data_IF_815726039287
#
_entry.id   IF_815726039287
#
_cell.length_a   1.000
_cell.length_b   1.000
_cell.length_c   1.000
_cell.angle_alpha   90.00
_cell.angle_beta   90.00
_cell.angle_gamma   90.00
#
_symmetry.space_group_name_H-M   'P 1'
#
loop_
_entity.id
_entity.type
_entity.pdbx_description
1 polymer ?
#
# COMPACT_ATOMS: atom_id res chain seq x y z
N UNK A 1 7.19 38.73 -32.97
CA UNK A 1 6.53 37.51 -33.17
C UNK A 1 6.18 36.95 -31.61
N UNK A 2 4.69 36.97 -31.50
CA UNK A 2 3.81 36.08 -31.84
C UNK A 2 3.67 34.91 -30.86
N UNK A 3 2.94 34.54 -30.26
CA UNK A 3 2.20 33.14 -30.17
C UNK A 3 2.90 32.00 -29.46
N UNK A 4 3.34 31.93 -27.67
CA UNK A 4 3.26 30.82 -26.86
C UNK A 4 2.24 30.88 -25.90
N UNK A 5 0.58 31.31 -26.73
CA UNK A 5 -0.47 31.01 -25.63
C UNK A 5 -0.86 29.73 -26.39
N UNK A 6 -0.42 28.31 -25.74
CA UNK A 6 -1.59 27.48 -25.30
C UNK A 6 -1.29 26.40 -24.25
N UNK A 7 -2.23 26.51 -23.72
CA UNK A 7 -2.36 25.21 -23.19
C UNK A 7 -2.79 25.03 -21.70
N UNK A 8 -3.32 26.47 -21.45
CA UNK A 8 -3.79 26.16 -19.76
C UNK A 8 -4.77 25.44 -19.91
N UNK A 9 -4.88 23.93 -19.61
CA UNK A 9 -5.49 23.08 -19.34
C UNK A 9 -6.72 23.40 -18.24
N UNK A 10 -8.06 23.52 -18.98
CA UNK A 10 -9.38 24.04 -18.36
C UNK A 10 -9.36 23.24 -16.74
N UNK A 11 -8.94 23.27 -16.13
CA UNK A 11 -9.31 23.12 -14.42
C UNK A 11 -10.83 22.94 -14.58
N UNK A 12 -11.26 21.51 -14.43
CA UNK A 12 -12.81 21.31 -14.39
C UNK A 12 -12.87 21.87 -12.87
N UNK A 13 -13.91 22.55 -12.88
CA UNK A 13 -14.77 22.70 -11.87
C UNK A 13 -14.61 21.99 -10.67
N UNK A 14 -14.06 22.45 -9.43
CA UNK A 14 -14.04 20.94 -8.71
C UNK A 14 -15.39 21.13 -8.51
N UNK A 15 -15.68 19.54 -7.74
CA UNK A 15 -16.97 19.55 -7.45
C UNK A 15 -17.55 19.73 -6.30
N UNK A 16 -18.57 20.60 -6.94
CA UNK A 16 -19.45 21.06 -5.39
C UNK A 16 -19.44 20.05 -4.21
N UNK A 17 -19.48 20.76 -3.03
CA UNK A 17 -19.33 19.94 -1.58
C UNK A 17 -20.60 19.19 -1.55
N UNK A 18 -21.83 19.67 -2.22
CA UNK A 18 -22.71 18.78 -1.89
C UNK A 18 -23.14 17.67 -2.53
N UNK A 19 -22.60 18.02 -3.82
CA UNK A 19 -22.38 16.40 -5.00
C UNK A 19 -21.39 15.98 -4.86
N UNK A 20 -20.34 16.27 -4.07
CA UNK A 20 -19.04 15.57 -3.78
C UNK A 20 -20.01 14.37 -2.62
N UNK A 21 -20.37 14.88 -1.43
CA UNK A 21 -20.81 14.38 -0.63
C UNK A 21 -21.96 13.64 -0.79
N UNK A 22 -22.73 13.93 -2.05
CA UNK A 22 -24.16 13.14 -2.26
C UNK A 22 -23.47 11.99 -3.38
N UNK A 23 -22.51 11.97 -4.10
CA UNK A 23 -21.79 10.41 -4.87
C UNK A 23 -21.14 9.55 -3.91
N UNK A 24 -20.21 10.28 -2.92
CA UNK A 24 -19.85 9.26 -1.87
C UNK A 24 -20.93 8.55 -1.01
N UNK A 25 -21.76 9.22 -0.27
CA UNK A 25 -22.78 8.81 -0.05
C UNK A 25 -23.85 7.19 -0.67
N UNK A 26 -24.14 7.72 -1.56
CA UNK A 26 -24.41 6.94 -3.08
C UNK A 26 -23.72 5.96 -3.45
N UNK A 27 -22.44 6.06 -3.74
CA UNK A 27 -21.29 4.94 -3.68
C UNK A 27 -21.57 3.64 -2.57
N UNK A 28 -21.62 4.58 -1.15
CA UNK A 28 -21.37 3.62 0.13
C UNK A 28 -22.80 3.14 0.46
N UNK A 29 -23.65 3.75 -0.10
CA UNK A 29 -24.89 2.99 0.28
C UNK A 29 -25.44 1.42 -0.58
N UNK A 30 -25.10 2.13 -2.32
CA UNK A 30 -24.99 0.87 -2.88
C UNK A 30 -23.77 -0.24 -2.23
N UNK A 31 -22.66 0.11 -1.97
CA UNK A 31 -21.61 -1.07 -1.34
C UNK A 31 -22.60 -1.60 -0.26
N UNK A 32 -23.22 -0.81 1.04
CA UNK A 32 -24.12 -1.51 1.43
C UNK A 32 -25.52 -2.78 1.29
N UNK A 33 -26.02 -2.01 0.23
CA UNK A 33 -26.80 -3.05 -0.11
C UNK A 33 -26.33 -4.30 -1.16
N UNK A 34 -24.97 -4.34 -1.45
CA UNK A 34 -24.65 -5.51 -2.25
C UNK A 34 -23.73 -6.15 -0.80
N UNK A 35 -23.75 -5.43 0.31
CA UNK A 35 -22.70 -6.41 1.67
C UNK A 35 -24.16 -7.26 2.05
N UNK A 36 -25.36 -6.53 1.98
CA UNK A 36 -26.50 -6.92 2.64
C UNK A 36 -27.21 -7.94 1.66
N UNK A 37 -26.84 -7.92 0.40
CA UNK A 37 -27.59 -9.02 -0.45
C UNK A 37 -26.70 -10.33 -0.39
N UNK A 38 -25.44 -9.64 -0.22
CA UNK A 38 -24.27 -10.76 -0.60
C UNK A 38 -24.49 -12.40 0.22
N UNK A 39 -24.59 -13.73 -0.26
CA UNK A 39 -24.85 -14.76 0.59
C UNK A 39 -23.49 -15.68 0.62
N UNK A 40 -22.87 -16.07 1.44
CA UNK A 40 -22.32 -16.88 1.45
C UNK A 40 -22.97 -18.34 1.54
N UNK A 41 -22.55 -19.40 0.84
CA UNK A 41 -23.56 -20.98 0.93
C UNK A 41 -22.42 -21.16 2.36
N UNK A 42 -21.23 -21.21 2.12
CA UNK A 42 -20.60 -22.39 3.02
C UNK A 42 -19.63 -20.99 4.30
N UNK A 43 -20.67 -20.30 4.52
CA UNK A 43 -20.28 -19.36 6.16
C UNK A 43 -21.78 -19.77 6.84
N UNK A 44 -20.90 -20.12 8.13
CA UNK A 44 -21.78 -20.25 9.43
C UNK A 44 -23.02 -18.69 9.25
N UNK A 45 -24.31 -18.91 9.32
CA UNK A 45 -25.54 -17.70 8.98
C UNK A 45 -24.89 -17.07 10.08
N UNK A 46 -24.94 -16.87 11.51
CA UNK A 46 -24.61 -15.84 12.39
C UNK A 46 -23.31 -15.34 12.28
N UNK A 47 -22.19 -15.90 11.60
CA UNK A 47 -21.30 -15.07 11.40
C UNK A 47 -21.28 -14.69 10.17
N UNK A 48 -22.02 -14.72 9.09
CA UNK A 48 -22.31 -14.04 7.87
C UNK A 48 -23.15 -12.84 8.25
N UNK A 49 -23.96 -12.62 9.38
CA UNK A 49 -25.02 -12.01 9.81
C UNK A 49 -24.25 -10.74 10.80
N UNK A 50 -23.33 -11.18 11.61
CA UNK A 50 -22.69 -10.17 12.48
C UNK A 50 -21.49 -9.43 11.44
N UNK A 51 -20.99 -10.24 10.46
CA UNK A 51 -19.94 -9.69 9.62
C UNK A 51 -20.55 -8.49 8.55
N UNK A 52 -21.98 -8.57 8.38
CA UNK A 52 -22.69 -7.95 7.15
C UNK A 52 -23.14 -7.14 8.47
N UNK A 53 -23.38 -6.70 9.78
CA UNK A 53 -23.97 -5.40 10.66
C UNK A 53 -22.87 -4.76 11.27
N UNK A 54 -21.12 -5.43 11.40
CA UNK A 54 -20.20 -4.64 11.10
C UNK A 54 -19.73 -3.80 10.50
N UNK A 55 -20.14 -4.45 9.10
CA UNK A 55 -19.89 -3.62 7.71
C UNK A 55 -20.56 -2.66 7.44
N UNK A 56 -21.97 -2.82 7.52
CA UNK A 56 -22.80 -1.59 7.80
C UNK A 56 -22.61 -0.36 8.60
N UNK A 57 -22.06 -0.70 10.15
CA UNK A 57 -22.05 -0.08 10.97
C UNK A 57 -20.66 0.83 10.46
N UNK A 58 -19.33 0.18 9.83
CA UNK A 58 -18.42 1.03 9.37
C UNK A 58 -18.29 1.94 7.73
N UNK A 59 -19.74 1.57 7.10
CA UNK A 59 -19.91 2.24 5.85
C UNK A 59 -20.91 3.63 6.51
N UNK A 60 -21.87 3.96 7.42
CA UNK A 60 -22.29 4.64 8.31
C UNK A 60 -21.51 6.02 8.82
N UNK A 61 -20.64 4.84 9.27
CA UNK A 61 -19.27 5.81 10.06
C UNK A 61 -18.33 6.59 9.15
N UNK A 62 -17.86 6.01 7.82
CA UNK A 62 -17.69 6.56 6.96
C UNK A 62 -18.08 7.53 6.29
N UNK A 63 -19.17 7.10 5.49
CA UNK A 63 -19.93 8.98 5.60
C UNK A 63 -20.29 9.96 6.43
N UNK A 64 -20.43 9.44 7.51
CA UNK A 64 -20.46 10.73 8.48
C UNK A 64 -19.08 11.32 8.64
N UNK A 65 -18.08 10.47 8.91
CA UNK A 65 -16.56 10.85 8.84
C UNK A 65 -16.76 11.83 7.70
N UNK A 66 -16.58 11.66 6.09
CA UNK A 66 -16.47 11.81 4.65
C UNK A 66 -17.25 13.55 4.69
N UNK A 67 -18.62 13.36 4.87
CA UNK A 67 -19.38 14.32 5.22
C UNK A 67 -19.02 15.65 6.45
N UNK A 68 -18.39 15.29 7.33
CA UNK A 68 -17.71 16.04 8.50
C UNK A 68 -16.75 16.93 7.67
N UNK A 69 -15.29 16.07 6.97
CA UNK A 69 -13.93 16.55 6.98
C UNK A 69 -14.02 16.87 5.58
N UNK A 70 -14.94 16.70 4.63
CA UNK A 70 -15.12 16.50 3.19
C UNK A 70 -13.99 17.58 2.60
N UNK A 71 -13.78 19.13 2.92
CA UNK A 71 -13.17 20.01 2.69
C UNK A 71 -11.61 19.76 2.65
N UNK A 72 -11.32 19.29 3.91
CA UNK A 72 -10.32 18.95 4.40
C UNK A 72 -9.80 17.11 3.92
N UNK A 73 -10.67 16.06 3.44
CA UNK A 73 -9.92 15.60 3.04
C UNK A 73 -9.81 15.08 1.15
N UNK A 74 -10.61 15.61 0.64
CA UNK A 74 -10.57 16.29 -0.70
C UNK A 74 -9.91 16.91 -1.80
N UNK A 75 -9.04 18.43 -0.76
CA UNK A 75 -8.08 18.95 -1.02
C UNK A 75 -6.42 18.37 -1.70
N UNK A 76 -6.16 17.39 -0.95
CA UNK A 76 -4.98 17.01 -0.94
C UNK A 76 -5.03 16.19 -2.05
N UNK A 77 -5.93 15.14 -2.01
CA UNK A 77 -6.24 14.19 -3.88
C UNK A 77 -6.36 15.22 -4.92
N UNK A 78 -6.67 16.55 -5.05
CA UNK A 78 -6.79 17.43 -5.61
C UNK A 78 -5.60 17.94 -5.75
N UNK A 79 -4.96 18.53 -4.54
CA UNK A 79 -3.56 19.04 -4.63
C UNK A 79 -2.62 18.30 -5.64
N UNK A 80 -2.31 16.90 -5.49
CA UNK A 80 -1.83 15.65 -6.33
C UNK A 80 -2.23 15.56 -7.41
N UNK A 81 -3.32 15.57 -7.44
CA UNK A 81 -4.09 15.43 -9.07
C UNK A 81 -3.69 16.83 -9.60
N UNK A 82 -3.75 17.95 -9.22
CA UNK A 82 -2.85 19.05 -10.16
C UNK A 82 -1.91 19.26 -10.85
N UNK A 83 -1.11 18.63 -9.33
CA UNK A 83 0.43 18.42 -9.69
C UNK A 83 1.53 17.16 -10.04
N UNK A 84 0.19 16.20 -10.88
CA UNK A 84 0.65 14.98 -11.32
C UNK A 84 1.95 14.83 -12.14
N UNK A 85 2.40 15.88 -12.72
CA UNK A 85 3.07 16.30 -14.18
C UNK A 85 4.53 16.17 -13.18
N UNK A 86 4.04 17.15 -12.62
CA UNK A 86 5.55 17.74 -11.34
C UNK A 86 5.91 16.27 -10.56
N UNK A 87 5.06 15.72 -9.92
CA UNK A 87 4.91 14.65 -9.02
C UNK A 87 5.94 13.45 -10.01
N UNK A 88 5.76 13.64 -10.88
CA UNK A 88 5.80 12.85 -12.08
C UNK A 88 7.49 12.85 -12.62
N UNK A 89 7.96 14.11 -12.58
CA UNK A 89 8.90 14.32 -12.55
C UNK A 89 10.31 14.14 -11.98
N UNK A 90 9.48 14.67 -10.49
CA UNK A 90 10.50 14.86 -9.49
C UNK A 90 11.01 13.18 -9.05
N UNK A 91 10.18 12.50 -9.10
CA UNK A 91 9.99 10.67 -8.40
C UNK A 91 10.95 10.12 -9.83
N UNK A 92 11.02 10.33 -10.98
CA UNK A 92 11.91 9.85 -12.02
C UNK A 92 13.57 10.39 -11.14
N UNK A 93 13.30 11.77 -11.28
CA UNK A 93 14.62 12.77 -11.16
C UNK A 93 15.45 12.42 -9.17
N UNK A 94 14.20 11.49 -8.48
CA UNK A 94 14.55 11.50 -7.25
C UNK A 94 15.12 9.83 -7.61
N UNK A 95 14.66 8.94 -7.79
CA UNK A 95 15.12 7.69 -8.32
C UNK A 95 16.59 7.54 -9.25
N UNK A 96 16.38 8.47 -10.29
CA UNK A 96 17.94 8.99 -10.65
C UNK A 96 18.96 9.27 -9.79
N UNK A 97 18.71 10.20 -9.17
CA UNK A 97 19.60 10.62 -8.15
C UNK A 97 20.23 9.68 -6.96
N UNK A 98 19.43 9.24 -6.58
CA UNK A 98 19.31 7.93 -5.67
C UNK A 98 20.87 7.19 -5.64
N UNK A 99 20.56 6.69 -6.88
CA UNK A 99 21.53 5.74 -7.69
C UNK A 99 22.73 6.74 -8.53
N UNK A 100 23.08 7.57 -8.42
CA UNK A 100 23.94 8.53 -9.17
C UNK A 100 25.41 8.55 -8.52
N UNK A 101 26.59 8.41 -9.05
CA UNK A 101 27.75 8.59 -8.11
C UNK A 101 27.98 7.17 -7.62
N UNK A 102 27.40 6.51 -7.82
CA UNK A 102 28.40 4.52 -7.55
C UNK A 102 28.01 4.35 -8.48
N UNK A 103 29.16 3.71 -8.40
CA UNK A 103 29.66 2.65 -9.59
C UNK A 103 28.75 1.34 -10.11
N UNK A 104 28.15 0.92 -9.20
CA UNK A 104 27.26 -0.22 -9.79
C UNK A 104 25.50 0.64 -9.85
N UNK A 105 25.51 2.18 -9.08
CA UNK A 105 24.36 2.51 -9.52
C UNK A 105 22.84 2.13 -9.33
N UNK A 106 21.85 1.72 -9.62
CA UNK A 106 20.68 1.15 -9.30
C UNK A 106 20.85 -0.19 -8.77
N UNK A 107 22.28 -0.85 -9.69
CA UNK A 107 22.31 -2.60 -8.96
C UNK A 107 22.30 -2.60 -7.37
N UNK A 108 22.98 -1.43 -6.52
CA UNK A 108 22.65 -1.67 -5.44
C UNK A 108 21.74 -2.13 -4.34
N UNK A 109 19.97 -0.79 -5.47
CA UNK A 109 19.21 -1.07 -4.40
C UNK A 109 18.11 -2.81 -4.55
N UNK A 110 18.98 -3.54 -5.34
CA UNK A 110 18.57 -4.94 -5.69
C UNK A 110 19.54 -5.78 -5.19
N UNK A 111 20.74 -5.40 -4.78
CA UNK A 111 21.26 -6.57 -4.40
C UNK A 111 21.34 -6.81 -2.99
N UNK A 112 20.39 -5.91 -1.61
CA UNK A 112 20.35 -6.29 -0.74
C UNK A 112 18.94 -6.86 -0.70
N UNK A 113 18.19 -7.20 -1.22
CA UNK A 113 16.89 -7.52 -1.35
C UNK A 113 17.47 -9.29 -1.62
N UNK A 114 18.19 -9.01 -3.07
CA UNK A 114 18.21 -10.31 -3.66
C UNK A 114 18.88 -11.44 -2.56
N UNK A 115 20.03 -10.35 -2.06
CA UNK A 115 20.87 -11.25 -0.69
C UNK A 115 19.57 -11.63 0.79
N UNK A 116 19.06 -11.15 1.19
CA UNK A 116 17.93 -11.60 1.67
C UNK A 116 17.35 -12.39 1.21
N UNK A 117 16.53 -12.66 0.01
CA UNK A 117 15.69 -14.08 -0.40
C UNK A 117 16.83 -15.21 -0.75
N UNK A 118 18.28 -15.17 -1.08
CA UNK A 118 18.90 -16.00 -0.67
C UNK A 118 18.95 -16.03 0.52
N UNK A 119 19.47 -15.73 1.44
CA UNK A 119 19.46 -16.21 3.05
C UNK A 119 18.60 -17.12 3.02
N UNK A 120 17.60 -16.62 3.11
CA UNK A 120 16.07 -17.14 3.56
C UNK A 120 15.69 -18.47 2.65
N UNK A 121 15.91 -18.43 1.28
CA UNK A 121 15.93 -19.60 0.91
C UNK A 121 17.12 -20.64 1.31
N UNK A 122 18.42 -20.40 1.27
CA UNK A 122 19.39 -21.38 2.52
C UNK A 122 19.14 -21.69 3.53
N UNK A 123 18.63 -21.16 4.51
CA UNK A 123 18.02 -20.97 6.10
C UNK A 123 16.65 -22.16 5.98
N UNK A 124 15.52 -21.46 5.02
CA UNK A 124 14.13 -22.35 4.97
C UNK A 124 14.25 -23.35 4.53
N UNK A 125 14.86 -23.70 2.66
CA UNK A 125 14.57 -24.56 2.24
C UNK A 125 15.73 -25.56 2.21
N UNK A 126 17.19 -25.21 2.19
CA UNK A 126 18.15 -26.01 2.24
C UNK A 126 18.61 -26.60 3.68
N UNK A 127 18.73 -25.90 4.91
CA UNK A 127 18.96 -25.80 6.38
C UNK A 127 18.10 -26.91 6.87
N UNK A 128 16.32 -26.52 6.52
CA UNK A 128 15.19 -26.84 7.44
C UNK A 128 14.49 -27.82 6.71
N UNK A 129 14.71 -27.96 5.46
CA UNK A 129 14.28 -29.04 4.18
C UNK A 129 12.27 -28.58 4.13
N UNK A 130 12.12 -27.36 4.50
CA UNK A 130 11.33 -27.12 3.61
C UNK A 130 10.96 -26.95 2.35
N UNK A 131 10.94 -27.54 1.89
CA UNK A 131 10.81 -27.93 0.02
C UNK A 131 9.16 -27.13 -0.23
N UNK A 132 8.18 -27.60 -0.22
CA UNK A 132 6.92 -27.44 -0.49
C UNK A 132 6.42 -26.83 0.95
N UNK A 133 5.62 -26.10 0.50
CA UNK A 133 4.12 -24.90 1.49
C UNK A 133 2.91 -26.00 0.86
N UNK A 134 2.05 -26.15 1.41
CA UNK A 134 0.80 -26.41 0.83
C UNK A 134 0.15 -24.72 1.26
N UNK A 135 -0.25 -24.64 0.08
CA UNK A 135 -1.02 -23.68 -0.69
C UNK A 135 -2.59 -24.12 -0.13
N UNK A 136 -3.50 -23.06 -0.16
CA UNK A 136 -4.98 -23.05 -0.41
C UNK A 136 -5.40 -23.97 -0.86
N UNK A 137 -6.41 -25.38 -0.90
CA UNK A 137 -6.82 -26.02 -1.93
C UNK A 137 -5.88 -27.17 -2.31
N UNK A 138 -4.91 -27.39 -1.54
CA UNK A 138 -4.30 -28.60 -1.38
C UNK A 138 -2.93 -28.24 -2.53
N UNK A 139 -2.70 -27.48 -3.24
CA UNK A 139 -1.38 -26.94 -4.27
C UNK A 139 -0.31 -26.97 -3.69
N UNK A 140 0.70 -28.18 -4.05
CA UNK A 140 2.04 -27.91 -3.55
C UNK A 140 2.59 -26.62 -4.04
N UNK A 141 3.32 -26.10 -3.56
CA UNK A 141 4.38 -24.90 -3.64
C UNK A 141 5.40 -25.24 -3.76
N UNK A 142 6.52 -24.74 -3.87
CA UNK A 142 7.93 -24.65 -3.71
C UNK A 142 8.52 -23.18 -3.13
N UNK A 143 9.02 -23.79 -2.05
CA UNK A 143 8.79 -22.23 -1.13
C UNK A 143 9.76 -21.26 -1.55
N UNK A 144 10.20 -21.24 -2.84
CA UNK A 144 10.70 -20.18 -3.41
C UNK A 144 9.81 -19.71 -3.76
N UNK A 145 9.08 -20.28 -4.38
CA UNK A 145 8.05 -19.19 -5.07
C UNK A 145 6.90 -18.59 -3.69
N UNK A 146 6.39 -19.15 -3.09
CA UNK A 146 6.10 -18.73 -1.85
C UNK A 146 6.91 -17.85 -0.79
N UNK A 147 8.02 -18.27 -0.49
CA UNK A 147 8.99 -17.19 -0.30
C UNK A 147 8.78 -15.56 -0.83
N UNK A 148 8.90 -15.53 -2.47
CA UNK A 148 9.12 -14.42 -3.13
C UNK A 148 7.84 -13.74 -3.53
N UNK A 149 6.46 -14.97 -3.27
CA UNK A 149 5.23 -13.56 -3.12
C UNK A 149 4.74 -13.21 -2.44
N UNK A 150 5.64 -13.52 -0.32
CA UNK A 150 5.30 -12.73 0.30
C UNK A 150 6.45 -11.45 0.06
N UNK A 151 7.45 -11.82 -0.05
CA UNK A 151 8.73 -10.78 0.17
C UNK A 151 8.31 -9.45 -0.31
N UNK A 152 8.38 -9.44 -1.97
CA UNK A 152 8.43 -8.55 -3.13
C UNK A 152 7.05 -7.75 -2.41
N UNK A 153 5.81 -7.60 -1.89
CA UNK A 153 5.06 -6.57 -1.05
C UNK A 153 5.49 -6.46 -0.06
N UNK A 154 6.44 -6.92 0.78
CA UNK A 154 6.69 -6.62 2.01
C UNK A 154 7.91 -5.49 1.64
N UNK A 155 9.12 -5.65 0.50
CA UNK A 155 9.43 -5.45 -0.07
C UNK A 155 9.11 -3.60 0.03
N UNK A 156 8.68 -3.73 -1.00
CA UNK A 156 7.55 -2.25 -1.53
C UNK A 156 7.21 -1.48 -0.44
N UNK A 157 6.06 -1.99 0.69
CA UNK A 157 5.77 -1.94 1.74
C UNK A 157 6.92 -1.14 2.87
N UNK A 158 8.18 -2.03 3.20
CA UNK A 158 9.29 -1.44 3.98
C UNK A 158 9.99 0.04 3.09
N UNK A 159 10.29 -0.03 2.01
CA UNK A 159 11.10 0.84 1.23
C UNK A 159 10.42 1.92 1.28
N UNK A 160 8.71 2.06 0.91
CA UNK A 160 8.19 3.23 0.44
C UNK A 160 7.70 3.66 1.36
N UNK A 161 7.46 2.87 3.19
CA UNK A 161 7.08 3.90 4.13
C UNK A 161 8.18 4.53 4.48
N UNK A 162 9.62 4.12 4.54
CA UNK A 162 10.67 4.93 5.32
C UNK A 162 11.03 5.70 4.28
N UNK A 163 11.06 5.69 2.99
CA UNK A 163 11.10 6.57 2.18
C UNK A 163 10.06 7.84 2.27
N UNK A 164 8.97 7.14 2.31
CA UNK A 164 7.86 8.70 2.70
C UNK A 164 7.18 8.86 4.08
N UNK A 165 8.39 8.45 4.69
CA UNK A 165 8.36 9.19 6.07
C UNK A 165 9.42 10.67 6.19
N UNK A 166 10.30 10.17 5.40
CA UNK A 166 11.91 10.96 5.33
C UNK A 166 11.44 11.43 4.22
N UNK A 167 10.56 11.81 3.48
CA UNK A 167 10.18 12.99 2.22
C UNK A 167 10.33 14.28 2.91
N UNK A 168 9.91 14.67 4.14
CA UNK A 168 10.05 16.02 4.21
C UNK A 168 11.33 16.44 4.88
N UNK A 169 11.88 15.65 5.58
CA UNK A 169 13.24 16.05 6.03
C UNK A 169 14.56 15.93 4.87
N UNK A 170 14.32 14.78 4.14
CA UNK A 170 15.27 14.80 2.96
C UNK A 170 14.98 16.26 2.07
N UNK A 171 13.65 16.86 1.41
CA UNK A 171 13.71 17.78 0.70
C UNK A 171 13.52 19.42 1.86
N UNK A 172 14.06 19.42 2.74
CA UNK A 172 14.32 20.08 3.32
C UNK A 172 13.92 21.50 3.23
N UNK A 173 15.75 21.61 2.37
CA UNK A 173 15.81 22.92 1.56
C UNK A 173 14.58 23.58 0.55
N UNK A 174 14.20 22.69 -0.31
CA UNK A 174 12.75 23.16 -0.74
C UNK A 174 11.37 23.01 -0.30
N UNK A 175 11.66 22.87 0.92
CA UNK A 175 10.46 22.81 2.10
C UNK A 175 10.76 24.78 2.64
N UNK A 176 11.92 25.12 2.65
CA UNK A 176 12.47 26.43 3.44
C UNK A 176 12.50 27.50 2.13
N UNK A 177 13.03 26.93 1.31
CA UNK A 177 13.50 28.08 0.34
C UNK A 177 12.63 28.26 -1.29
N UNK A 178 11.72 27.49 -1.63
CA UNK A 178 10.94 27.73 -2.43
C UNK A 178 9.47 27.67 -2.21
N UNK A 179 8.88 28.85 -2.78
CA UNK A 179 6.93 28.58 -2.48
C UNK A 179 6.57 27.14 -3.32
N UNK A 180 6.59 26.45 -2.54
CA UNK A 180 6.68 24.81 -3.25
C UNK A 180 5.75 23.62 -2.34
N UNK A 181 4.65 22.96 -3.45
CA UNK A 181 3.60 22.27 -2.24
C UNK A 181 4.01 21.03 -1.70
N UNK A 182 4.53 21.21 -0.53
CA UNK A 182 5.67 20.11 0.04
C UNK A 182 4.46 19.02 0.47
N UNK A 183 2.94 18.93 0.12
CA UNK A 183 1.94 18.22 0.35
C UNK A 183 2.47 17.37 -1.16
N UNK A 184 2.72 17.40 -1.85
CA UNK A 184 3.32 16.32 -2.98
C UNK A 184 4.63 15.25 -2.69
N UNK A 185 5.46 15.96 -1.47
CA UNK A 185 6.80 15.03 -1.15
C UNK A 185 6.37 13.37 -1.04
N UNK A 186 5.71 13.39 -0.13
CA UNK A 186 5.64 11.97 0.26
C UNK A 186 5.18 10.61 -1.28
N UNK A 187 4.26 11.58 -1.79
CA UNK A 187 3.75 10.77 -3.25
C UNK A 187 4.97 10.73 -3.93
N UNK A 188 5.77 11.64 -3.79
CA UNK A 188 7.23 11.26 -4.74
C UNK A 188 7.95 10.22 -4.77
N UNK A 189 7.90 10.24 -3.42
CA UNK A 189 8.69 8.99 -2.43
C UNK A 189 8.46 7.78 -2.92
N UNK A 190 7.35 7.66 -2.67
CA UNK A 190 6.44 6.27 -2.67
C UNK A 190 6.23 5.76 -4.11
N UNK A 191 6.38 7.07 -5.33
CA UNK A 191 6.05 6.45 -6.75
C UNK A 191 7.86 5.71 -7.11
N UNK A 192 8.67 6.73 -6.65
CA UNK A 192 9.93 6.47 -6.86
C UNK A 192 10.20 5.03 -6.61
N UNK A 193 10.05 4.51 -5.55
CA UNK A 193 9.42 3.16 -4.86
C UNK A 193 9.05 2.06 -5.49
N UNK A 194 8.51 2.63 -6.07
CA UNK A 194 7.30 1.25 -7.51
C UNK A 194 8.46 1.05 -8.09
N UNK A 195 9.27 1.98 -8.72
CA UNK A 195 9.87 1.39 -9.66
C UNK A 195 10.65 0.63 -9.24
N UNK A 196 11.28 0.04 -8.36
CA UNK A 196 12.28 -1.16 -7.55
C UNK A 196 11.07 -2.08 -7.46
N UNK A 197 9.92 -1.80 -6.76
CA UNK A 197 8.95 -2.76 -6.76
C UNK A 197 8.42 -3.61 -8.08
N UNK A 198 8.01 -2.71 -9.07
CA UNK A 198 8.02 -3.24 -10.67
C UNK A 198 9.41 -4.21 -11.23
N UNK A 199 10.56 -4.07 -10.98
CA UNK A 199 11.45 -5.08 -10.91
C UNK A 199 11.30 -6.60 -10.27
N UNK A 200 11.01 -6.19 -8.49
CA UNK A 200 10.98 -6.84 -8.30
C UNK A 200 9.71 -8.29 -8.17
N UNK A 201 8.13 -7.47 -9.07
CA UNK A 201 7.32 -8.06 -9.45
C UNK A 201 7.61 -9.02 -10.74
N UNK A 202 8.87 -8.68 -11.65
CA UNK A 202 9.35 -9.26 -12.73
C UNK A 202 10.01 -10.54 -12.34
N UNK A 203 10.81 -10.09 -10.90
CA UNK A 203 11.86 -11.25 -10.79
C UNK A 203 10.51 -12.08 -10.34
N UNK A 204 9.90 -12.08 -9.18
CA UNK A 204 8.53 -13.23 -8.92
C UNK A 204 8.05 -13.84 -10.21
N UNK A 205 7.48 -12.96 -11.39
CA UNK A 205 7.10 -13.78 -12.05
C UNK A 205 7.91 -14.80 -12.88
N UNK A 206 9.25 -14.30 -13.32
CA UNK A 206 10.13 -15.32 -13.49
C UNK A 206 10.49 -16.64 -12.67
N UNK A 207 10.68 -16.12 -11.40
CA UNK A 207 10.78 -17.46 -10.87
C UNK A 207 10.05 -18.01 -10.60
N UNK A 208 8.04 -17.68 -10.76
CA UNK A 208 6.94 -18.74 -10.79
C UNK A 208 7.14 -19.28 -11.69
N UNK A 209 7.29 -18.80 -12.88
CA UNK A 209 7.74 -19.43 -14.54
C UNK A 209 8.35 -20.40 -14.37
N UNK A 210 9.62 -20.39 -14.37
CA UNK A 210 10.55 -21.28 -14.07
C UNK A 210 9.93 -22.52 -13.19
N UNK A 211 8.91 -22.38 -12.04
CA UNK A 211 8.48 -23.64 -11.43
C UNK A 211 7.14 -24.07 -11.50
N UNK A 212 6.83 -23.32 -12.77
CA UNK A 212 5.51 -24.44 -13.73
C UNK A 212 4.67 -23.21 -13.46
N UNK A 213 4.72 -22.33 -12.27
CA UNK A 213 3.42 -21.54 -11.97
C UNK A 213 3.39 -20.05 -13.39
N UNK A 214 2.83 -20.54 -14.42
CA UNK A 214 2.91 -19.56 -15.14
C UNK A 214 1.74 -18.29 -15.49
N UNK A 215 2.25 -17.05 -16.05
CA UNK A 215 0.97 -15.81 -15.51
C UNK A 215 0.04 -16.43 -16.37
N UNK A 216 -1.34 -16.17 -15.29
CA UNK A 216 -2.48 -16.47 -16.19
C UNK A 216 -3.59 -15.00 -15.42
N UNK A 217 -4.71 -15.43 -15.69
CA UNK A 217 -5.88 -14.00 -15.32
C UNK A 217 -5.56 -14.01 -14.21
N UNK A 218 -5.61 -14.51 -13.28
CA UNK A 218 -5.26 -14.09 -11.93
C UNK A 218 -4.58 -13.22 -11.50
N UNK A 219 -2.72 -14.03 -12.25
CA UNK A 219 -1.80 -12.79 -11.76
C UNK A 219 -2.21 -11.44 -12.28
N UNK A 220 -2.90 -10.65 -12.76
CA UNK A 220 -3.01 -9.25 -13.03
C UNK A 220 -3.75 -9.13 -11.82
N UNK A 221 -4.02 -9.46 -11.19
CA UNK A 221 -4.31 -9.02 -9.61
C UNK A 221 -3.05 -8.50 -9.19
N UNK A 222 -1.57 -8.80 -9.13
CA UNK A 222 -0.32 -8.16 -8.71
C UNK A 222 -0.44 -6.80 -8.56
N UNK A 223 -0.85 -6.20 -10.06
CA UNK A 223 -1.58 -5.00 -9.74
C UNK A 223 -2.22 -3.98 -8.91
N UNK A 224 -3.33 -5.17 -8.80
CA UNK A 224 -4.20 -4.71 -8.21
C UNK A 224 -3.94 -4.53 -6.73
N UNK A 225 -2.98 -5.59 -5.79
CA UNK A 225 -2.58 -5.68 -4.44
C UNK A 225 -1.29 -4.51 -4.68
N UNK A 226 -0.34 -4.39 -5.45
CA UNK A 226 0.94 -3.36 -5.38
C UNK A 226 0.16 -1.93 -5.10
N UNK A 227 -1.57 -1.52 -5.84
CA UNK A 227 -2.07 -0.39 -6.08
C UNK A 227 -2.58 0.01 -4.07
N UNK A 228 -2.85 -1.43 -3.75
CA UNK A 228 -3.35 -1.50 -2.48
C UNK A 228 -2.05 -1.47 -1.28
N UNK A 229 -0.90 -1.52 -1.69
CA UNK A 229 0.47 -1.47 -1.13
C UNK A 229 0.41 0.37 -1.29
N UNK A 230 0.59 0.53 -2.60
CA UNK A 230 0.81 1.96 -2.56
C UNK A 230 -0.22 2.94 -2.03
N UNK A 231 -1.73 2.69 -1.98
CA UNK A 231 -2.57 3.35 -1.17
C UNK A 231 -2.33 3.17 0.70
N UNK A 232 -2.28 1.98 1.17
CA UNK A 232 -1.82 1.88 2.41
C UNK A 232 -0.53 2.63 2.83
N UNK A 233 0.33 2.86 2.17
CA UNK A 233 1.61 3.39 2.27
C UNK A 233 1.26 4.86 2.12
N UNK A 234 1.01 5.25 0.90
CA UNK A 234 0.66 6.49 1.27
C UNK A 234 -0.06 7.62 2.22
N UNK A 235 -1.10 6.11 2.85
CA UNK A 235 -2.21 6.62 3.92
C UNK A 235 -1.03 7.14 5.37
N UNK A 236 0.16 6.25 5.68
CA UNK A 236 0.86 6.14 6.54
C UNK A 236 1.37 7.21 6.79
N UNK A 237 1.90 7.52 5.27
CA UNK A 237 3.16 8.12 5.21
C UNK A 237 2.24 9.50 5.64
N UNK A 238 1.52 10.15 5.36
CA UNK A 238 1.09 11.26 5.33
C UNK A 238 1.23 11.31 7.23
N UNK A 239 0.65 10.72 7.71
CA UNK A 239 0.80 10.63 9.46
C UNK A 239 2.33 10.57 9.42
N UNK A 240 3.11 9.30 9.18
CA UNK A 240 4.64 9.59 9.97
C UNK A 240 5.35 10.49 9.33
N UNK A 241 5.27 10.94 8.34
CA UNK A 241 6.16 12.43 7.85
C UNK A 241 6.23 13.82 8.28
N UNK A 242 5.37 13.68 8.63
CA UNK A 242 4.69 15.04 9.74
C UNK A 242 4.95 14.75 10.97
N UNK A 243 5.06 13.59 11.62
CA UNK A 243 5.44 13.46 12.72
C UNK A 243 7.11 13.49 12.96
N UNK A 244 7.21 12.91 12.24
CA UNK A 244 9.26 12.53 12.77
C UNK A 244 9.40 13.88 12.31
N UNK A 245 8.59 14.88 11.40
CA UNK A 245 9.72 16.44 11.67
C UNK A 245 9.56 17.00 13.21
N UNK A 246 8.55 16.18 14.19
CA UNK A 246 8.80 17.11 15.83
C UNK A 246 9.93 16.03 16.41
N UNK A 247 8.97 14.58 16.08
CA UNK A 247 9.83 13.75 16.84
C UNK A 247 11.04 12.22 15.70
N UNK A 248 12.26 12.71 16.09
CA UNK A 248 13.08 12.13 15.10
C UNK A 248 13.26 11.25 15.46
N UNK A 249 13.01 9.83 16.96
CA UNK A 249 13.13 9.27 17.02
C UNK A 249 11.82 8.08 15.97
N UNK A 250 10.96 8.60 16.30
CA UNK A 250 9.94 8.14 14.69
C UNK A 250 10.56 7.19 14.03
N UNK A 251 11.85 7.43 13.32
CA UNK A 251 12.46 6.70 12.48
C UNK A 251 12.85 5.36 13.43
N UNK A 252 13.65 5.55 14.22
CA UNK A 252 13.90 4.25 14.52
C UNK A 252 12.79 3.20 15.22
N UNK A 253 11.68 4.18 15.56
CA UNK A 253 10.37 3.39 15.93
C UNK A 253 9.99 2.43 14.78
N UNK A 254 10.08 3.47 13.64
CA UNK A 254 8.83 2.64 12.81
C UNK A 254 10.12 1.09 11.83
N UNK A 255 10.90 1.56 11.91
CA UNK A 255 12.32 0.72 11.38
C UNK A 255 12.36 -0.40 12.30
N UNK A 256 12.26 -0.48 13.64
CA UNK A 256 11.95 -1.81 14.55
C UNK A 256 10.41 -2.12 14.06
N UNK A 257 9.91 -1.31 14.31
CA UNK A 257 8.36 -1.71 13.95
C UNK A 257 8.16 -2.49 12.43
N UNK A 258 8.77 -2.43 11.83
CA UNK A 258 9.44 -2.76 10.31
C UNK A 258 9.39 -4.17 10.37
N UNK A 259 10.64 -4.18 11.51
CA UNK A 259 11.57 -5.42 11.92
C UNK A 259 10.50 -6.50 12.33
N UNK A 260 9.82 -6.39 13.33
CA UNK A 260 8.35 -6.59 13.78
C UNK A 260 7.52 -7.87 12.95
N UNK A 261 7.01 -6.53 12.28
CA UNK A 261 6.38 -6.75 10.84
C UNK A 261 6.69 -7.62 9.95
N UNK A 262 7.68 -7.95 9.63
CA UNK A 262 7.92 -9.06 9.05
C UNK A 262 7.64 -10.41 9.41
N UNK A 263 7.58 -10.53 10.91
CA UNK A 263 7.46 -11.68 11.17
C UNK A 263 5.82 -12.10 11.38
N UNK A 264 5.27 -10.78 12.17
CA UNK A 264 4.11 -10.97 12.76
C UNK A 264 2.44 -11.03 11.13
N UNK A 265 3.17 -10.63 10.00
CA UNK A 265 2.59 -11.37 8.68
C UNK A 265 3.17 -12.03 8.17
N UNK A 266 2.24 -13.05 7.74
CA UNK A 266 2.78 -14.49 6.84
C UNK A 266 3.85 -14.66 5.78
N UNK A 267 5.00 -13.63 5.75
CA UNK A 267 5.83 -13.19 4.57
C UNK A 267 6.59 -14.63 4.37
N UNK A 268 7.43 -15.00 5.30
CA UNK A 268 8.53 -16.06 5.58
C UNK A 268 7.35 -17.80 6.07
N UNK A 269 6.18 -17.26 6.48
CA UNK A 269 5.20 -19.09 6.79
C UNK A 269 3.80 -18.70 6.53
N UNK A 270 3.57 -20.06 7.06
CA UNK A 270 2.17 -20.47 6.12
C UNK A 270 0.82 -20.03 7.26
N UNK A 271 0.16 -19.07 7.18
CA UNK A 271 -1.13 -18.59 7.88
C UNK A 271 -1.88 -19.67 8.41
N UNK A 272 -1.90 -20.93 7.31
CA UNK A 272 -2.70 -21.69 7.45
C UNK A 272 -2.18 -22.86 8.56
N UNK A 273 -1.32 -22.29 9.13
CA UNK A 273 -0.62 -23.46 9.95
C UNK A 273 -0.81 -23.07 11.53
N UNK A 274 -1.29 -22.14 12.10
CA UNK A 274 -2.09 -21.54 12.90
C UNK A 274 -3.35 -21.62 13.25
N UNK A 275 -3.72 -21.72 14.63
CA UNK A 275 -5.05 -22.00 15.05
C UNK A 275 -6.03 -20.89 14.28
N UNK A 276 -7.48 -21.09 14.29
CA UNK A 276 -8.74 -20.22 13.55
C UNK A 276 -8.73 -19.07 14.27
N UNK A 277 -8.78 -18.84 15.31
CA UNK A 277 -8.37 -17.47 16.23
C UNK A 277 -7.50 -16.90 16.26
N UNK A 278 -6.15 -17.43 15.97
CA UNK A 278 -4.66 -17.01 15.74
C UNK A 278 -5.06 -16.59 14.33
N UNK A 279 -5.65 -17.08 13.43
CA UNK A 279 -5.25 -16.27 11.94
C UNK A 279 -6.67 -15.37 12.06
N UNK A 280 -7.62 -15.09 12.60
CA UNK A 280 -8.69 -14.61 12.68
C UNK A 280 -7.82 -12.83 13.00
N UNK A 281 -6.82 -13.06 14.02
CA UNK A 281 -6.22 -12.44 14.81
C UNK A 281 -5.12 -11.73 14.05
N UNK A 282 -4.55 -12.51 13.23
CA UNK A 282 -3.83 -11.63 12.26
C UNK A 282 -3.98 -11.36 11.38
N UNK A 283 -5.77 -11.78 10.45
CA UNK A 283 -6.06 -10.90 9.48
C UNK A 283 -6.28 -9.67 10.01
N UNK A 284 -6.61 -9.36 11.29
CA UNK A 284 -6.57 -7.73 11.41
C UNK A 284 -5.36 -6.80 10.70
N UNK A 285 -4.08 -7.30 10.49
CA UNK A 285 -2.84 -6.35 9.83
C UNK A 285 -3.58 -6.00 8.34
N UNK A 286 -3.70 -5.65 7.83
CA UNK A 286 -3.78 -5.31 6.43
C UNK A 286 -2.73 -5.83 5.63
N UNK A 287 -1.26 -5.99 6.37
CA UNK A 287 -0.50 -6.57 5.28
C UNK A 287 -0.60 -7.94 4.61
N UNK A 288 -1.49 -8.75 5.74
CA UNK A 288 -1.89 -10.07 5.24
C UNK A 288 -3.07 -9.98 4.05
N UNK A 289 -3.82 -9.09 4.14
CA UNK A 289 -4.78 -9.26 2.81
C UNK A 289 -3.74 -9.02 1.62
N UNK A 290 -2.62 -8.34 1.71
CA UNK A 290 -2.08 -7.63 0.54
C UNK A 290 -0.74 -8.99 0.13
N UNK A 291 -0.45 -9.75 1.13
CA UNK A 291 0.76 -10.59 0.49
C UNK A 291 -0.07 -11.81 0.56
N UNK A 292 -1.26 -12.05 1.40
CA UNK A 292 -1.83 -13.80 0.69
C UNK A 292 -2.75 -13.17 -1.10
N UNK A 293 -2.69 -11.79 -1.05
CA UNK A 293 -3.48 -11.07 -2.80
C UNK A 293 -2.72 -11.87 -3.09
N UNK A 294 -0.88 -11.49 -3.15
CA UNK A 294 -0.25 -11.98 -4.43
C UNK A 294 0.35 -13.16 -4.31
N UNK A 295 -0.19 -14.31 -3.21
CA UNK A 295 -0.03 -15.25 -3.29
C UNK A 295 -0.81 -16.24 -4.41
N UNK A 296 -2.33 -15.39 -4.14
CA UNK A 296 -3.79 -15.63 -5.06
C UNK A 296 -3.76 -15.60 -5.91
N UNK A 297 -2.94 -14.24 -6.37
CA UNK A 297 -2.53 -14.07 -7.80
C UNK A 297 -1.41 -14.89 -8.63
N UNK A 298 -0.41 -15.34 -7.65
CA UNK A 298 0.45 -16.37 -8.49
C UNK A 298 -0.23 -17.78 -8.23
N UNK A 299 -0.39 -18.60 -7.87
CA UNK A 299 -1.14 -19.94 -7.70
C UNK A 299 -2.10 -20.30 -6.66
N UNK A 300 -2.47 -19.27 -6.26
CA UNK A 300 -3.79 -19.76 -5.37
C UNK A 300 -5.45 -18.97 -6.33
N UNK A 301 -5.16 -18.88 -7.20
CA UNK A 301 -6.46 -18.97 -7.80
C UNK A 301 -7.60 -18.16 -7.52
N UNK A 302 -7.78 -17.53 -6.59
CA UNK A 302 -8.64 -16.59 -6.03
C UNK A 302 -9.05 -15.66 -6.27
N UNK A 303 -9.80 -14.89 -7.01
CA UNK A 303 -10.38 -13.51 -6.98
C UNK A 303 -10.43 -12.43 -5.71
N UNK A 304 -10.16 -11.39 -5.86
CA UNK A 304 -9.85 -10.54 -4.70
C UNK A 304 -11.35 -10.27 -4.39
N UNK A 305 -12.64 -10.28 -5.10
CA UNK A 305 -13.82 -10.01 -4.70
C UNK A 305 -14.57 -11.86 -4.38
N UNK A 306 -14.03 -12.51 -4.12
CA UNK A 306 -14.08 -13.74 -3.78
C UNK A 306 -14.50 -13.66 -1.98
N UNK A 307 -13.28 -12.86 -2.13
CA UNK A 307 -13.09 -12.85 0.00
C UNK A 307 -13.40 -10.91 -0.16
N UNK A 308 -14.47 -11.36 0.12
CA UNK A 308 -15.13 -9.62 -0.58
C UNK A 308 -14.91 -9.07 1.48
N UNK A 309 -14.89 -9.57 2.36
CA UNK A 309 -14.86 -8.86 3.81
C UNK A 309 -13.57 -8.47 3.82
N UNK A 310 -12.31 -9.28 3.52
CA UNK A 310 -11.07 -9.17 3.80
C UNK A 310 -10.42 -7.56 3.01
N UNK A 311 -11.13 -7.35 2.01
CA UNK A 311 -11.45 -6.53 0.72
C UNK A 311 -11.87 -5.00 0.99
N UNK A 312 -12.91 -5.27 1.90
CA UNK A 312 -13.69 -4.45 2.09
C UNK A 312 -13.23 -4.22 3.59
N UNK A 313 -12.66 -4.87 4.52
CA UNK A 313 -11.53 -3.75 5.76
C UNK A 313 -10.67 -3.55 5.45
N UNK A 314 -9.76 -4.11 4.22
CA UNK A 314 -8.32 -3.80 3.90
C UNK A 314 -8.83 -2.39 3.53
N UNK A 315 -9.64 -1.70 2.66
CA UNK A 315 -9.97 -0.51 1.75
C UNK A 315 -10.75 0.31 2.94
N UNK A 316 -11.46 -0.49 4.09
CA UNK A 316 -12.07 0.80 5.11
C UNK A 316 -10.85 1.69 6.16
N UNK A 317 -10.20 0.29 6.24
CA UNK A 317 -8.91 0.79 7.18
C UNK A 317 -7.85 2.01 6.55
N UNK A 318 -7.59 1.45 5.20
CA UNK A 318 -7.05 2.33 4.40
C UNK A 318 -7.43 3.67 3.98
N UNK A 319 -8.68 3.95 4.04
CA UNK A 319 -9.04 5.04 4.52
C UNK A 319 -9.45 5.85 5.50
N UNK A 320 -9.84 5.05 6.45
CA UNK A 320 -9.34 5.74 7.36
C UNK A 320 -8.06 6.23 8.23
N UNK A 321 -6.89 5.67 7.95
CA UNK A 321 -5.67 5.77 8.03
C UNK A 321 -5.37 7.58 7.26
N UNK A 322 -5.74 6.81 5.86
CA UNK A 322 -5.44 8.28 5.00
C UNK A 322 -6.39 9.50 5.43
N UNK A 323 -7.70 8.99 5.78
CA UNK A 323 -7.82 10.37 6.50
C UNK A 323 -7.30 11.39 7.68
N UNK A 324 -7.40 10.21 8.65
CA UNK A 324 -6.20 10.40 9.67
C UNK A 324 -5.38 11.10 9.36
N UNK A 325 -4.31 10.89 8.62
CA UNK A 325 -3.26 11.02 7.96
C UNK A 325 -3.03 12.83 7.47
N UNK A 326 -4.34 12.69 6.67
CA UNK A 326 -4.45 14.03 6.18
C UNK A 326 -4.68 15.07 6.95
N UNK A 327 -5.60 14.36 7.97
CA UNK A 327 -5.66 15.86 9.35
C UNK A 327 -4.77 16.17 9.78
N UNK A 328 -3.52 15.06 10.28
CA UNK A 328 -2.55 15.09 11.01
C UNK A 328 -1.89 16.21 10.22
N UNK A 329 -1.00 15.98 9.17
CA UNK A 329 -0.54 16.27 7.81
C UNK A 329 -0.92 17.83 8.12
N UNK A 330 -2.19 18.35 7.64
CA UNK A 330 -2.71 19.68 7.70
C UNK A 330 -2.53 20.27 9.02
N UNK A 331 -2.70 19.70 10.18
CA UNK A 331 -2.44 20.55 11.65
C UNK A 331 -1.38 20.62 11.66
N UNK A 332 -0.39 19.56 11.48
CA UNK A 332 1.07 20.10 11.68
C UNK A 332 1.69 21.09 10.47
N UNK A 333 1.44 21.00 9.57
CA UNK A 333 2.06 21.54 8.46
C UNK A 333 2.20 22.97 8.62
N UNK A 334 1.43 24.12 9.28
CA UNK A 334 1.24 25.48 9.29
C UNK A 334 3.11 25.76 9.96
N UNK A 335 3.20 25.08 10.99
CA UNK A 335 4.50 24.77 11.83
C UNK A 335 5.60 24.35 11.43
N UNK A 336 5.59 23.71 10.52
CA UNK A 336 7.00 22.93 9.44
C UNK A 336 8.20 23.87 9.34
N UNK A 337 8.08 25.14 9.02
CA UNK A 337 8.82 25.98 8.55
C UNK A 337 9.39 26.63 9.80
N UNK A 338 8.90 26.43 11.10
CA UNK A 338 9.63 27.33 12.20
C UNK A 338 10.66 26.32 12.81
N UNK A 339 10.67 24.43 12.48
CA UNK A 339 10.49 23.60 13.31
C UNK A 339 12.36 22.93 12.25
N UNK A 340 11.56 22.99 11.22
CA UNK A 340 13.03 22.51 10.42
C UNK A 340 13.46 23.30 10.23
#
# INVERSE_FOLDING_TARGET
MKKEKKGAAAVRKPLSKKTGITIFTLIMLIMGVIIVCYHNPLADPADELLKKIIACVLIVAAIVVFARFYDKITQLPQELYANRRLIWRLAKNDFKRRYAGSYMGAVWAMVQPVVTVAMYFVVFQVIMDQRIQLAGKGVEVPYLVFLTAGLVPWFYFSEALTSGMMALLEYEYLVKKVVFKISILPIIKIIAATFIHLFFVLVLLIISACYGFYPNLYTLQVFYYSFCTFALVLAISYTTCSVVVYFRDLQQIVNIGLQIGMWATPVLWNIGQMSENVQMVLKINPLVYIVEGYRSAIYGEQWFWEDFYSTMYFWIITVVLFVIGTLVYKRLKVHFADIM
#
